data_IF_426667242656
#
_entry.id   IF_426667242656
#
_cell.length_a   1.000
_cell.length_b   1.000
_cell.length_c   1.000
_cell.angle_alpha   90.00
_cell.angle_beta   90.00
_cell.angle_gamma   90.00
#
_symmetry.space_group_name_H-M   'P 1'
#
loop_
_entity.id
_entity.type
_entity.pdbx_description
1 polymer ?
#
# COMPACT_ATOMS: atom_id res chain seq x y z
N UNK A 1 -19.79 -6.36 -6.65
CA UNK A 1 -19.13 -5.84 -6.23
C UNK A 1 -17.64 -6.05 -5.26
N UNK A 2 -16.46 -5.64 -6.10
CA UNK A 2 -15.20 -6.10 -4.70
C UNK A 2 -14.55 -5.25 -5.82
N UNK A 3 -14.60 -4.32 -5.14
CA UNK A 3 -13.15 -3.25 -4.75
C UNK A 3 -12.46 -3.88 -4.21
N UNK A 4 -11.10 -3.39 -4.67
CA UNK A 4 -9.84 -4.07 -3.35
C UNK A 4 -8.91 -2.34 -3.62
N UNK A 5 -8.35 -2.08 -2.53
CA UNK A 5 -7.57 -1.11 -2.21
C UNK A 5 -6.16 -1.58 -1.86
N UNK A 6 -5.43 -1.39 -2.54
CA UNK A 6 -3.70 -1.96 -2.78
C UNK A 6 -2.73 -0.78 -2.32
N UNK A 7 -1.98 -0.70 -1.62
CA UNK A 7 -0.61 -0.35 -1.82
C UNK A 7 0.06 -1.22 -1.97
N UNK A 8 1.03 -0.94 -3.25
CA UNK A 8 2.34 -1.02 -4.06
C UNK A 8 3.42 -0.48 -3.77
N UNK A 9 4.62 -1.08 -3.97
CA UNK A 9 6.00 -0.34 -4.22
C UNK A 9 7.10 -0.53 -4.71
N UNK A 10 8.20 -0.15 -5.52
CA UNK A 10 9.04 -0.83 -6.36
C UNK A 10 9.66 -1.18 -5.45
N UNK A 11 10.35 -2.21 -5.34
CA UNK A 11 11.96 -2.77 -4.26
C UNK A 11 12.55 -2.59 -5.47
N UNK A 12 13.59 -2.38 -4.74
CA UNK A 12 15.13 -2.60 -5.54
C UNK A 12 15.92 -4.17 -5.64
N UNK A 13 15.06 -5.31 -4.40
CA UNK A 13 15.31 -6.08 -4.48
C UNK A 13 14.15 -6.96 -4.95
N UNK A 14 12.98 -6.61 -4.94
CA UNK A 14 12.18 -8.02 -5.69
C UNK A 14 11.26 -6.92 -6.65
N UNK A 15 11.28 -6.18 -7.54
CA UNK A 15 10.83 -5.60 -8.53
C UNK A 15 9.47 -4.78 -7.92
N UNK A 16 8.44 -4.92 -8.53
CA UNK A 16 7.28 -4.41 -8.13
C UNK A 16 6.15 -5.63 -7.11
N UNK A 17 6.20 -4.93 -5.94
CA UNK A 17 5.74 -5.45 -4.76
C UNK A 17 4.60 -5.17 -4.41
N UNK A 18 3.77 -5.77 -3.80
CA UNK A 18 1.91 -5.10 -2.74
C UNK A 18 2.70 -5.73 -1.57
N UNK A 19 2.19 -4.47 -0.46
CA UNK A 19 2.90 -4.09 0.59
C UNK A 19 0.83 -4.46 1.46
N UNK A 20 0.57 -4.28 0.96
CA UNK A 20 -1.02 -4.21 1.60
C UNK A 20 -2.09 -3.93 0.78
N UNK A 21 -3.21 -4.89 1.11
CA UNK A 21 -4.28 -4.96 0.34
C UNK A 21 -5.84 -4.77 1.00
N UNK A 22 -6.57 -4.27 0.92
CA UNK A 22 -7.55 -3.99 1.40
C UNK A 22 -8.99 -4.79 1.03
N UNK A 23 -9.46 -5.26 1.34
CA UNK A 23 -10.74 -5.90 0.81
C UNK A 23 -12.20 -6.03 1.70
N UNK A 24 -13.50 -5.75 0.66
CA UNK A 24 -14.98 -6.02 1.79
C UNK A 24 -15.50 -7.05 2.10
N UNK A 25 -15.25 -7.96 2.83
CA UNK A 25 -15.96 -9.30 3.06
C UNK A 25 -17.54 -8.77 2.96
N UNK A 26 -18.53 -9.70 1.93
CA UNK A 26 -19.55 -10.17 2.04
C UNK A 26 -20.51 -10.84 3.44
N UNK A 27 -21.78 -10.32 3.94
CA UNK A 27 -22.00 -11.03 4.87
C UNK A 27 -22.63 -12.53 4.69
N UNK A 28 -21.85 -13.18 5.56
CA UNK A 28 -22.27 -14.45 5.26
C UNK A 28 -20.99 -15.43 4.48
N UNK A 29 -19.77 -14.49 4.32
CA UNK A 29 -18.88 -15.06 4.02
C UNK A 29 -17.91 -15.58 4.53
N UNK A 30 -17.40 -17.05 5.19
CA UNK A 30 -16.19 -17.38 5.85
C UNK A 30 -14.53 -16.58 6.43
N UNK A 31 -14.33 -15.49 7.05
CA UNK A 31 -13.49 -14.57 7.25
C UNK A 31 -12.04 -15.92 6.89
N UNK A 32 -12.00 -16.81 7.12
CA UNK A 32 -11.09 -17.41 7.33
C UNK A 32 -10.67 -17.77 5.72
N UNK A 33 -11.37 -17.69 5.07
CA UNK A 33 -11.06 -17.69 3.50
C UNK A 33 -10.06 -16.55 3.18
N UNK A 34 -10.12 -15.39 3.65
CA UNK A 34 -9.47 -14.17 3.64
C UNK A 34 -8.05 -13.94 4.82
N UNK A 35 -8.18 -14.71 5.47
CA UNK A 35 -6.32 -15.04 6.06
C UNK A 35 -5.81 -15.34 5.10
N UNK A 36 -4.52 -14.51 4.77
CA UNK A 36 -3.33 -14.86 4.11
C UNK A 36 -2.64 -16.14 4.24
N UNK A 37 -2.47 -16.97 3.16
CA UNK A 37 -1.06 -18.39 3.13
C UNK A 37 -0.06 -17.57 3.59
N UNK A 38 0.45 -17.03 4.75
CA UNK A 38 1.56 -16.43 4.95
C UNK A 38 2.91 -16.89 4.28
N UNK A 39 3.34 -15.94 3.61
CA UNK A 39 4.45 -16.19 2.81
C UNK A 39 5.43 -15.82 3.86
N UNK A 40 6.20 -17.17 4.13
CA UNK A 40 7.33 -16.79 4.83
C UNK A 40 8.36 -16.15 5.02
N UNK A 41 8.39 -15.52 6.12
CA UNK A 41 8.99 -14.05 6.06
C UNK A 41 10.65 -13.88 5.47
N UNK A 42 10.95 -15.02 5.71
CA UNK A 42 12.32 -15.07 4.67
C UNK A 42 12.56 -14.60 3.17
N UNK A 43 11.00 -14.58 2.66
CA UNK A 43 11.06 -14.64 1.51
C UNK A 43 10.84 -12.85 1.17
N UNK A 44 10.72 -11.93 2.02
CA UNK A 44 10.26 -10.58 2.10
C UNK A 44 11.22 -9.49 2.51
N UNK A 45 11.51 -8.66 2.17
CA UNK A 45 12.78 -7.57 3.08
C UNK A 45 11.71 -6.55 3.39
N UNK A 46 12.43 -5.58 4.32
CA UNK A 46 11.75 -4.97 5.76
C UNK A 46 10.81 -3.90 4.65
N UNK A 47 11.44 -3.62 3.21
CA UNK A 47 10.46 -2.55 2.73
C UNK A 47 9.14 -3.36 1.98
N UNK A 48 8.88 -4.13 1.96
CA UNK A 48 7.48 -5.41 1.10
C UNK A 48 6.82 -5.69 3.06
N UNK A 49 7.60 -5.38 3.52
CA UNK A 49 6.53 -6.09 4.77
C UNK A 49 5.83 -5.36 5.34
N UNK A 50 4.11 -5.95 5.40
CA UNK A 50 3.51 -5.51 6.67
C UNK A 50 3.67 -5.20 7.67
N UNK A 51 4.05 -4.28 8.38
CA UNK A 51 4.34 -3.92 9.98
C UNK A 51 3.40 -3.41 10.68
N UNK A 52 2.55 -4.37 11.17
CA UNK A 52 1.26 -3.93 12.37
C UNK A 52 1.93 -3.76 13.68
N UNK A 53 1.37 -2.95 14.37
CA UNK A 53 2.10 -2.53 15.79
C UNK A 53 1.58 -3.57 16.75
N UNK A 54 1.81 -4.80 17.28
CA UNK A 54 1.43 -5.75 17.97
C UNK A 54 0.77 -5.17 19.22
N UNK A 55 -0.97 -5.31 18.89
CA UNK A 55 -1.54 -4.97 20.46
C UNK A 55 -1.68 -6.98 20.97
N UNK A 56 -1.00 -6.59 22.15
CA UNK A 56 -0.91 -7.71 23.19
C UNK A 56 -1.78 -8.38 23.54
N UNK A 57 -2.77 -9.15 22.89
CA UNK A 57 -3.82 -9.99 23.56
C UNK A 57 -3.55 -11.32 22.52
N UNK A 58 -3.27 -12.60 23.31
CA UNK A 58 -3.09 -14.23 22.94
C UNK A 58 -3.65 -14.74 22.34
N UNK A 59 -5.01 -14.12 21.89
CA UNK A 59 -5.98 -14.95 20.92
C UNK A 59 -6.75 -14.27 19.72
N UNK A 60 -5.37 -13.36 18.94
CA UNK A 60 -6.13 -12.88 17.22
C UNK A 60 -4.96 -13.65 16.10
N UNK A 61 -6.20 -14.01 15.02
CA UNK A 61 -5.16 -15.09 13.97
C UNK A 61 -4.37 -14.25 13.17
N UNK A 62 -2.98 -14.63 13.06
CA UNK A 62 -1.87 -14.09 12.48
C UNK A 62 -1.65 -12.67 12.55
N UNK A 63 -0.24 -12.58 13.28
CA UNK A 63 0.30 -10.92 13.29
C UNK A 63 0.19 -10.03 12.38
N UNK A 64 -0.37 -10.24 11.07
CA UNK A 64 0.21 -9.84 9.69
C UNK A 64 -1.70 -9.02 8.69
N UNK A 65 -2.75 -9.16 9.56
CA UNK A 65 -3.50 -8.93 9.41
C UNK A 65 -4.55 -7.88 10.07
N UNK A 66 -5.65 -6.92 10.09
CA UNK A 66 -6.30 -5.84 10.71
C UNK A 66 -7.46 -6.02 10.00
N UNK A 67 -8.49 -6.23 10.77
CA UNK A 67 -10.05 -5.91 10.79
C UNK A 67 -10.39 -4.97 10.90
N UNK A 68 -11.96 -4.53 10.50
CA UNK A 68 -12.69 -3.59 10.78
C UNK A 68 -14.41 -3.94 10.77
N UNK A 69 -15.11 -4.30 11.31
CA UNK A 69 -16.70 -4.20 11.07
C UNK A 69 -17.56 -2.76 11.37
N UNK A 70 -17.85 -2.72 9.71
CA UNK A 70 -18.97 -1.35 9.81
C UNK A 70 -19.84 -1.53 10.81
N UNK A 71 -20.68 -0.50 11.16
CA UNK A 71 -21.59 -0.82 11.78
C UNK A 71 -23.27 -0.53 11.24
N UNK A 72 -22.96 -0.09 9.95
CA UNK A 72 -23.96 0.40 9.23
C UNK A 72 -24.30 -0.86 8.54
N UNK A 73 -23.56 -1.56 7.31
CA UNK A 73 -23.66 -2.30 6.45
C UNK A 73 -23.59 -4.37 6.99
N UNK A 74 -23.36 -4.29 8.23
CA UNK A 74 -23.10 -5.60 8.51
C UNK A 74 -21.71 -5.88 7.94
N UNK A 75 -21.21 -5.49 7.07
CA UNK A 75 -19.87 -5.70 6.52
C UNK A 75 -18.47 -5.77 7.10
N UNK A 76 -17.76 -6.80 6.89
CA UNK A 76 -15.97 -6.85 7.45
C UNK A 76 -15.45 -6.45 6.67
N UNK A 77 -14.35 -5.73 6.98
CA UNK A 77 -13.43 -5.21 5.81
C UNK A 77 -12.15 -5.96 6.76
N UNK A 78 -11.44 -6.30 5.55
CA UNK A 78 -10.21 -6.99 5.93
C UNK A 78 -9.03 -6.54 5.13
N UNK A 79 -7.68 -6.17 6.11
CA UNK A 79 -6.31 -6.03 4.82
C UNK A 79 -5.54 -6.84 5.78
N UNK A 80 -5.03 -7.95 4.63
CA UNK A 80 -3.61 -8.20 4.61
C UNK A 80 -2.64 -7.89 3.31
N UNK A 81 -1.44 -8.69 3.59
CA UNK A 81 -0.75 -8.70 3.17
C UNK A 81 -0.82 -8.57 1.59
N UNK A 82 -1.50 -9.91 1.07
CA UNK A 82 -1.91 -10.47 0.18
C UNK A 82 -3.34 -11.33 0.01
N UNK A 83 -3.92 -11.03 -1.07
CA UNK A 83 -5.09 -11.87 -1.12
C UNK A 83 -5.02 -13.17 -1.12
N UNK A 84 -6.12 -13.84 -0.45
CA UNK A 84 -5.97 -15.60 -0.44
C UNK A 84 -6.14 -16.27 -1.79
N UNK A 85 -7.12 -15.54 -2.55
CA UNK A 85 -7.63 -15.71 -3.87
C UNK A 85 -6.42 -15.76 -4.81
N UNK A 86 -6.06 -16.84 -5.44
CA UNK A 86 -5.02 -17.11 -6.29
C UNK A 86 -5.06 -16.53 -7.59
N UNK A 87 -6.44 -15.73 -7.85
CA UNK A 87 -7.20 -15.50 -8.91
C UNK A 87 -6.66 -13.87 -9.23
N UNK A 88 -7.52 -13.56 -7.66
CA UNK A 88 -6.66 -12.02 -7.28
C UNK A 88 -5.38 -11.60 -7.04
N UNK A 89 -4.85 -12.70 -6.38
CA UNK A 89 -2.73 -12.76 -6.47
C UNK A 89 -2.66 -11.74 -7.64
N UNK A 90 -2.90 -13.41 -8.58
CA UNK A 90 -2.36 -13.19 -10.48
C UNK A 90 -2.73 -11.40 -10.65
N UNK A 91 -4.11 -11.05 -10.53
CA UNK A 91 -4.86 -9.67 -11.11
C UNK A 91 -4.31 -8.89 -10.65
N UNK A 92 -4.00 -8.58 -9.66
CA UNK A 92 -3.29 -7.95 -8.38
C UNK A 92 -1.88 -7.22 -9.02
N UNK A 93 -0.93 -8.53 -9.02
CA UNK A 93 0.33 -8.65 -9.48
C UNK A 93 0.67 -8.44 -10.88
N UNK A 94 -0.32 -8.46 -11.53
CA UNK A 94 -0.66 -8.39 -12.72
C UNK A 94 -0.16 -6.50 -12.98
N UNK A 95 -1.93 -5.69 -12.49
CA UNK A 95 -1.44 -4.47 -12.09
C UNK A 95 -0.54 -3.66 -11.66
N UNK A 96 0.18 -4.06 -10.27
CA UNK A 96 1.01 -3.32 -10.20
C UNK A 96 2.63 -3.51 -10.84
N UNK A 97 2.49 -4.50 -11.17
CA UNK A 97 3.56 -4.71 -12.77
C UNK A 97 2.93 -3.88 -13.65
N UNK A 98 2.37 -3.49 -13.83
CA UNK A 98 2.18 -3.06 -14.83
C UNK A 98 1.55 -1.00 -14.70
N UNK A 99 1.37 -1.10 -13.22
CA UNK A 99 1.69 0.47 -12.74
C UNK A 99 3.22 0.97 -12.88
N UNK A 100 4.24 -0.10 -12.10
CA UNK A 100 5.86 0.53 -11.88
C UNK A 100 6.77 0.25 -13.45
N UNK A 101 6.08 -0.49 -14.29
CA UNK A 101 7.19 -0.85 -15.44
C UNK A 101 6.72 -0.18 -16.73
N UNK A 102 5.50 -0.58 -17.20
CA UNK A 102 4.69 -0.13 -18.42
C UNK A 102 4.29 1.23 -18.30
N UNK A 103 3.72 1.51 -17.15
CA UNK A 103 2.90 3.22 -17.20
C UNK A 103 4.12 4.22 -17.06
N UNK A 104 4.02 4.81 -17.62
CA UNK A 104 4.71 6.24 -17.48
C UNK A 104 3.72 7.32 -16.97
N UNK A 105 3.91 8.19 -15.47
CA UNK A 105 3.15 8.95 -15.08
C UNK A 105 4.62 10.16 -14.97
N UNK A 106 4.08 11.04 -16.46
CA UNK A 106 4.70 12.29 -16.52
C UNK A 106 4.44 13.30 -14.74
N UNK A 107 3.41 13.46 -14.25
CA UNK A 107 3.12 14.01 -13.30
C UNK A 107 2.62 13.06 -11.97
N UNK A 108 3.19 13.67 -10.84
CA UNK A 108 2.68 12.97 -9.55
C UNK A 108 1.74 13.14 -9.08
N UNK A 109 0.65 13.80 -9.63
CA UNK A 109 -0.52 13.95 -9.06
C UNK A 109 -1.48 13.66 -9.73
N UNK A 110 -1.44 13.04 -10.83
CA UNK A 110 -2.31 12.58 -12.29
C UNK A 110 -2.51 11.27 -11.76
N UNK A 111 -4.13 10.31 -11.49
CA UNK A 111 -4.17 9.19 -11.31
C UNK A 111 -4.46 8.56 -12.79
N UNK A 112 -3.40 6.97 -12.77
CA UNK A 112 -3.19 6.42 -13.91
C UNK A 112 -4.66 5.48 -14.01
N UNK A 113 -5.31 5.67 -14.85
CA UNK A 113 -6.55 4.53 -15.01
C UNK A 113 -6.48 3.84 -16.30
N UNK A 114 -6.30 2.21 -16.36
CA UNK A 114 -6.43 1.47 -17.03
C UNK A 114 -6.56 -0.13 -16.43
N UNK A 115 -7.19 -1.06 -17.40
CA UNK A 115 -7.77 -2.14 -16.70
C UNK A 115 -8.15 -2.61 -18.18
N UNK A 116 -8.09 -4.08 -18.14
CA UNK A 116 -8.47 -5.35 -18.75
C UNK A 116 -9.81 -6.33 -18.43
N UNK A 117 -10.61 -6.72 -18.97
CA UNK A 117 -11.58 -7.53 -18.25
C UNK A 117 -11.22 -9.19 -17.67
N UNK A 118 -9.73 -9.23 -17.68
CA UNK A 118 -9.21 -10.42 -16.66
C UNK A 118 -8.58 -9.84 -15.55
N UNK A 119 -7.94 -8.99 -15.95
CA UNK A 119 -7.19 -8.56 -14.66
C UNK A 119 -7.92 -7.22 -13.48
N UNK A 120 -8.84 -6.63 -14.14
CA UNK A 120 -9.87 -5.84 -13.77
C UNK A 120 -9.89 -4.31 -14.23
N UNK A 121 -10.31 -3.52 -13.95
CA UNK A 121 -9.78 -1.78 -13.99
C UNK A 121 -9.43 -1.34 -12.72
N UNK A 122 -8.84 -0.80 -13.03
CA UNK A 122 -7.26 0.04 -11.95
C UNK A 122 -7.32 1.56 -12.25
N UNK A 123 -7.66 2.37 -10.70
CA UNK A 123 -6.85 3.32 -10.75
C UNK A 123 -6.02 3.66 -9.89
N UNK A 124 -5.08 3.99 -10.18
CA UNK A 124 -3.57 3.69 -9.52
C UNK A 124 -3.10 5.52 -9.40
N UNK A 125 -2.62 5.76 -8.14
CA UNK A 125 -2.02 7.36 -8.12
C UNK A 125 -0.71 6.81 -7.25
N UNK A 126 0.24 7.32 -8.76
CA UNK A 126 2.05 6.91 -7.74
C UNK A 126 2.51 8.22 -7.51
N UNK A 127 3.48 7.80 -6.40
CA UNK A 127 4.13 8.87 -5.65
C UNK A 127 4.92 8.73 -5.26
N UNK A 128 6.28 9.61 -4.84
CA UNK A 128 7.98 9.10 -4.39
C UNK A 128 7.68 9.56 -3.55
N UNK A 129 8.54 8.95 -2.60
CA UNK A 129 9.43 9.51 -0.91
C UNK A 129 10.60 9.56 -0.79
N UNK A 130 11.45 10.60 -0.51
CA UNK A 130 12.81 11.14 -0.59
C UNK A 130 13.27 10.14 0.67
N UNK A 131 14.03 9.30 0.33
CA UNK A 131 14.87 8.39 1.01
C UNK A 131 16.34 8.39 0.75
N UNK A 132 17.18 9.13 1.54
CA UNK A 132 18.53 8.82 1.18
C UNK A 132 19.57 7.81 1.32
N UNK A 133 19.13 6.76 1.58
CA UNK A 133 19.60 5.57 1.72
C UNK A 133 18.86 4.58 0.84
N UNK A 134 18.12 5.28 -0.11
CA UNK A 134 17.99 4.50 -1.43
C UNK A 134 18.34 4.88 -2.57
N UNK A 135 18.67 3.70 -4.21
CA UNK A 135 19.10 4.28 -4.88
C UNK A 135 18.65 5.36 -5.56
N UNK A 136 19.01 6.59 -6.53
CA UNK A 136 18.51 7.65 -6.36
C UNK A 136 17.93 8.77 -5.47
N UNK A 137 18.40 8.19 -4.43
CA UNK A 137 17.50 9.13 -2.95
C UNK A 137 15.55 9.12 -3.14
N UNK A 138 15.54 8.46 -3.57
CA UNK A 138 13.86 8.32 -3.77
C UNK A 138 13.08 6.62 -4.17
N UNK A 139 12.15 6.83 -3.27
CA UNK A 139 11.54 5.38 -3.42
C UNK A 139 9.97 5.67 -4.23
N UNK A 140 9.78 5.02 -5.03
CA UNK A 140 8.28 4.78 -5.48
C UNK A 140 7.23 3.84 -5.13
N UNK A 141 6.18 4.35 -4.80
CA UNK A 141 4.97 3.69 -3.77
C UNK A 141 3.60 4.15 -4.91
N UNK A 142 2.85 3.24 -4.45
CA UNK A 142 1.46 3.66 -5.34
C UNK A 142 0.26 2.66 -4.44
N UNK A 143 -0.89 3.91 -4.53
CA UNK A 143 -2.28 3.43 -3.94
C UNK A 143 -3.07 2.70 -5.34
N UNK A 144 -3.41 2.06 -5.09
CA UNK A 144 -4.23 1.49 -6.37
C UNK A 144 -5.49 1.19 -6.20
N UNK A 145 -6.61 1.34 -6.50
CA UNK A 145 -7.89 1.10 -6.65
C UNK A 145 -8.36 0.01 -7.44
N UNK A 146 -8.90 -0.83 -7.52
CA UNK A 146 -8.76 -2.00 -8.65
C UNK A 146 -10.81 -2.61 -7.90
N UNK A 147 -11.54 -2.24 -9.42
CA UNK A 147 -12.97 -2.99 -9.50
C UNK A 147 -13.21 -3.93 -10.65
N UNK A 148 -13.89 -4.76 -10.89
CA UNK A 148 -13.86 -5.80 -11.68
C UNK A 148 -15.13 -5.48 -12.61
N UNK A 149 -15.55 -4.02 -12.88
CA UNK A 149 -16.06 -3.10 -13.75
C UNK A 149 -15.29 -1.93 -13.80
N UNK A 150 -15.18 -1.49 -15.08
CA UNK A 150 -14.75 -0.01 -16.01
C UNK A 150 -15.81 1.45 -15.32
N UNK A 151 -16.60 1.15 -15.58
CA UNK A 151 -18.02 1.61 -14.87
C UNK A 151 -18.13 2.10 -13.50
N UNK A 152 -17.57 1.01 -12.85
CA UNK A 152 -18.02 1.48 -11.57
C UNK A 152 -16.50 2.02 -10.61
N UNK A 153 -15.52 2.47 -11.63
CA UNK A 153 -13.90 3.23 -11.35
C UNK A 153 -14.80 4.59 -12.06
N UNK A 154 -15.45 4.42 -13.32
CA UNK A 154 -15.75 6.24 -13.53
C UNK A 154 -16.74 6.67 -12.91
N UNK A 155 -18.03 5.85 -12.53
CA UNK A 155 -18.82 6.59 -11.61
C UNK A 155 -18.58 6.88 -10.36
N UNK A 156 -17.30 6.52 -9.51
CA UNK A 156 -16.65 6.72 -8.23
C UNK A 156 -15.11 7.69 -8.53
N UNK A 157 -14.90 7.99 -9.62
CA UNK A 157 -13.61 8.47 -10.18
C UNK A 157 -13.09 9.54 -9.27
N UNK A 158 -14.00 10.72 -8.64
CA UNK A 158 -13.82 11.67 -7.92
C UNK A 158 -13.37 11.35 -6.93
N UNK A 159 -14.32 10.56 -6.11
CA UNK A 159 -14.42 10.22 -4.57
C UNK A 159 -13.10 9.35 -4.67
N UNK A 160 -12.66 8.49 -5.21
CA UNK A 160 -11.53 7.94 -5.16
C UNK A 160 -10.31 8.76 -5.75
N UNK A 161 -10.49 9.39 -6.45
CA UNK A 161 -9.20 10.65 -6.50
C UNK A 161 -8.67 10.87 -5.31
N UNK A 162 -9.71 11.60 -4.66
CA UNK A 162 -9.89 12.63 -3.88
C UNK A 162 -9.18 11.86 -2.61
N UNK A 163 -9.22 10.97 -2.16
CA UNK A 163 -9.16 9.91 -0.97
C UNK A 163 -7.89 9.44 -1.36
N UNK A 164 -7.39 9.05 -2.46
CA UNK A 164 -6.06 8.57 -3.23
C UNK A 164 -5.37 9.94 -3.09
N UNK A 165 -5.41 10.81 -3.47
CA UNK A 165 -4.71 11.96 -3.21
C UNK A 165 -4.39 13.03 -1.86
N UNK A 166 -5.60 13.05 -1.12
CA UNK A 166 -5.35 13.39 0.37
C UNK A 166 -4.18 12.66 1.06
N UNK A 167 -4.42 11.02 0.89
CA UNK A 167 -3.82 9.91 1.37
C UNK A 167 -2.09 10.17 0.84
N UNK A 168 -1.95 10.32 -0.42
CA UNK A 168 -0.60 10.81 -0.64
C UNK A 168 0.33 12.15 -0.01
N UNK A 169 -0.36 12.99 -0.24
CA UNK A 169 0.09 14.04 0.62
C UNK A 169 0.15 14.41 1.67
N UNK A 170 -0.63 13.53 2.65
CA UNK A 170 -0.21 13.18 3.68
C UNK A 170 0.91 12.46 4.04
N UNK A 171 0.95 11.47 3.28
CA UNK A 171 2.02 10.59 3.25
C UNK A 171 3.93 11.75 2.89
N UNK A 172 3.42 12.29 1.86
CA UNK A 172 4.93 13.18 1.46
C UNK A 172 4.57 13.93 2.43
N UNK A 173 4.06 14.54 3.12
CA UNK A 173 3.85 16.07 4.14
C UNK A 173 4.76 15.20 5.42
N UNK A 174 4.21 13.99 5.85
CA UNK A 174 5.07 13.31 6.79
C UNK A 174 6.32 13.18 6.73
N UNK A 175 6.83 12.66 5.38
CA UNK A 175 8.09 12.10 5.11
C UNK A 175 9.10 13.32 5.51
N UNK A 176 8.73 14.24 4.54
CA UNK A 176 9.24 15.69 4.96
C UNK A 176 9.69 16.48 5.90
N UNK A 177 8.76 15.97 6.75
CA UNK A 177 9.04 16.87 8.29
C UNK A 177 10.01 15.83 9.37
N UNK A 178 9.79 14.35 8.94
CA UNK A 178 11.04 13.24 9.45
C UNK A 178 12.25 14.16 8.87
N UNK A 179 12.30 13.70 7.79
CA UNK A 179 13.73 13.84 7.14
C UNK A 179 14.16 15.98 7.35
N UNK A 180 13.26 16.84 7.39
CA UNK A 180 14.03 18.07 8.32
C UNK A 180 14.66 18.38 9.44
N UNK A 181 13.68 16.91 10.47
CA UNK A 181 14.19 16.97 11.55
C UNK A 181 15.91 15.82 11.44
N UNK A 182 16.26 15.28 10.40
CA UNK A 182 17.45 14.45 10.57
C UNK A 182 18.32 15.47 9.65
N UNK A 183 18.19 16.16 9.19
CA UNK A 183 18.79 17.18 8.36
C UNK A 183 19.52 18.20 9.48
N UNK A 184 18.64 18.85 10.48
CA UNK A 184 19.48 19.70 11.84
C UNK A 184 20.08 18.99 12.55
N UNK A 185 20.07 17.65 12.63
CA UNK A 185 21.10 16.43 13.50
C UNK A 185 22.29 16.35 13.06
N UNK A 186 22.34 16.86 12.03
CA UNK A 186 23.54 16.09 11.13
C UNK A 186 24.69 16.81 10.33
N UNK A 187 25.28 17.58 11.05
CA UNK A 187 26.48 18.42 10.98
C UNK A 187 27.90 17.50 10.44
N UNK A 188 27.84 16.62 10.41
CA UNK A 188 28.99 15.15 10.41
C UNK A 188 29.21 15.27 8.45
N UNK A 189 30.18 15.88 8.07
CA UNK A 189 30.76 15.85 7.03
C UNK A 189 30.98 14.65 6.38
N UNK A 190 31.25 13.40 7.05
CA UNK A 190 31.76 12.14 6.80
C UNK A 190 31.38 11.45 6.09
N UNK A 191 29.96 11.88 5.01
CA UNK A 191 29.21 11.12 4.42
C UNK A 191 29.71 10.52 2.89
N UNK A 192 30.74 11.49 3.06
CA UNK A 192 31.54 11.33 1.20
C UNK A 192 32.60 10.45 1.48
N UNK A 193 33.21 9.66 2.83
CA UNK A 193 33.99 9.01 2.78
C UNK A 193 33.42 7.68 3.36
N UNK A 194 32.17 6.68 3.19
CA UNK A 194 31.76 5.77 3.29
C UNK A 194 30.63 5.36 2.25
N UNK A 195 31.51 5.61 0.68
CA UNK A 195 30.82 4.99 -0.38
C UNK A 195 31.02 3.29 -0.02
N UNK A 196 31.72 3.05 0.54
CA UNK A 196 32.34 1.27 0.56
C UNK A 196 31.27 0.54 1.32
N UNK A 197 30.28 0.95 2.19
CA UNK A 197 28.78 0.10 1.83
C UNK A 197 27.56 0.40 1.45
N UNK A 198 28.32 0.46 0.18
CA UNK A 198 26.87 0.68 -1.33
C UNK A 198 25.77 -0.67 -0.99
N UNK A 199 25.00 -1.25 -0.29
CA UNK A 199 24.18 -1.75 -0.19
C UNK A 199 22.92 -0.95 0.42
N UNK A 200 21.94 -0.47 -1.07
CA UNK A 200 20.53 -0.15 -0.27
C UNK A 200 20.00 -0.66 0.83
N UNK A 201 19.54 0.21 2.07
CA UNK A 201 19.11 -0.66 3.03
C UNK A 201 18.01 -0.40 2.42
N UNK A 202 17.33 -2.43 3.15
CA UNK A 202 15.64 -1.92 2.67
C UNK A 202 14.99 -1.31 4.25
N UNK A 203 14.20 -0.62 3.92
CA UNK A 203 13.21 0.32 5.22
C UNK A 203 12.02 0.00 4.78
N UNK A 204 11.23 -0.02 5.61
CA UNK A 204 9.83 0.05 5.69
C UNK A 204 9.46 1.57 5.86
N UNK A 205 8.17 1.62 5.15
CA UNK A 205 7.56 2.79 5.14
C UNK A 205 7.27 3.72 6.67
N UNK A 206 6.93 2.72 7.93
CA UNK A 206 6.73 3.03 8.83
C UNK A 206 8.02 3.78 9.31
N UNK A 207 9.12 3.25 9.04
CA UNK A 207 10.21 3.72 9.40
C UNK A 207 10.84 5.02 9.09
N UNK A 208 10.32 5.19 7.67
CA UNK A 208 10.81 6.26 6.51
C UNK A 208 9.93 7.76 7.07
N UNK A 209 8.23 7.54 7.61
CA UNK A 209 7.35 7.99 8.51
C UNK A 209 7.64 8.24 9.78
N UNK A 210 8.30 7.47 10.48
CA UNK A 210 8.31 7.46 11.88
C UNK A 210 6.79 7.56 12.60
N UNK A 211 5.79 6.21 11.95
CA UNK A 211 4.95 6.17 11.94
C UNK A 211 4.57 5.07 12.12
N UNK A 212 4.29 4.42 13.14
CA UNK A 212 4.22 2.95 14.03
C UNK A 212 3.03 2.48 13.53
N UNK A 213 2.05 3.43 13.14
CA UNK A 213 0.35 3.54 13.54
C UNK A 213 -0.31 3.49 11.93
N UNK A 214 0.86 3.69 10.80
CA UNK A 214 0.52 4.26 9.43
C UNK A 214 -0.45 3.15 8.82
N UNK A 215 -0.28 1.65 8.95
CA UNK A 215 -0.90 0.80 8.22
C UNK A 215 -2.25 0.35 8.95
N UNK A 216 -2.75 0.83 10.45
CA UNK A 216 -3.90 0.71 10.58
C UNK A 216 -4.38 2.20 10.06
N UNK A 217 -4.00 3.42 10.31
CA UNK A 217 -4.63 4.55 9.71
C UNK A 217 -4.86 4.00 7.89
N UNK A 218 -4.29 3.82 7.49
CA UNK A 218 -4.65 3.38 6.16
C UNK A 218 -5.68 2.49 5.61
N UNK A 219 -5.81 1.49 7.02
CA UNK A 219 -6.81 0.09 6.69
C UNK A 219 -8.13 0.96 7.51
N UNK A 220 -8.29 2.01 8.05
CA UNK A 220 -9.16 2.75 8.63
C UNK A 220 -9.86 3.55 6.80
N UNK A 221 -9.01 4.36 6.24
CA UNK A 221 -9.49 4.93 5.43
C UNK A 221 -9.52 4.67 3.81
N UNK A 222 -8.95 3.02 3.81
CA UNK A 222 -9.35 1.94 2.94
C UNK A 222 -10.87 1.82 3.10
N UNK A 223 -11.09 1.70 3.95
CA UNK A 223 -12.23 0.76 4.97
C UNK A 223 -13.78 1.64 4.59
N UNK A 224 -13.42 2.82 5.02
CA UNK A 224 -14.20 3.56 4.82
C UNK A 224 -14.45 4.18 3.54
N UNK A 225 -13.24 3.87 2.51
CA UNK A 225 -13.06 4.20 1.24
C UNK A 225 -14.21 3.20 0.27
N UNK A 226 -13.99 2.04 0.80
CA UNK A 226 -14.88 0.45 0.58
C UNK A 226 -16.13 0.98 0.70
N UNK A 227 -16.60 1.82 1.98
CA UNK A 227 -17.77 1.54 2.57
C UNK A 227 -18.61 2.42 1.58
N UNK A 228 -18.18 3.53 1.65
CA UNK A 228 -18.40 5.00 0.51
C UNK A 228 -18.78 4.41 -0.89
N UNK A 229 -18.06 3.77 -1.17
CA UNK A 229 -18.21 2.77 -2.96
C UNK A 229 -19.12 1.87 -3.07
N UNK A 230 -19.74 1.57 -1.94
CA UNK A 230 -20.82 0.46 -1.59
C UNK A 230 -22.18 1.23 -1.44
N UNK A 231 -21.92 2.27 -1.16
CA UNK A 231 -23.78 3.16 -0.66
C UNK A 231 -23.43 3.59 -2.34
#
# INVERSE_FOLDING_TARGET
>A
MTFIVTLAHFCEVHGPSMVMCTQAVGPGELLSKYYGSGIPDSQLCESCRLKIPKQSTEEMPDPSTVETKSKVNDSMYISTQFPTSQHRYSSLRHIIMRVFTIEISSSTNQPLIFGDARAGYSMALLFKIFDSTARGSERKYSIIVTSDKEDDIFANYSLILLNLSKTVEYIISKSMQVMEKAGKNNDNNDVYLRRSAGVPKTKSLVTIMDDESFFVRLHLLASSLLEELRC
#
